data_IF_609898803148
#
_entry.id   IF_609898803148
#
_cell.length_a   1.000
_cell.length_b   1.000
_cell.length_c   1.000
_cell.angle_alpha   90.00
_cell.angle_beta   90.00
_cell.angle_gamma   90.00
#
_symmetry.space_group_name_H-M   'P 1'
#
loop_
_entity.id
_entity.type
_entity.pdbx_description
1 polymer ?
#
# COMPACT_ATOMS: atom_id res chain seq x y z
N UNK A 1 12.56 -2.18 28.93
CA UNK A 1 11.45 -1.52 29.30
C UNK A 1 10.83 -2.29 30.31
N UNK A 2 9.92 -1.14 31.34
CA UNK A 2 9.37 -1.74 31.86
C UNK A 2 7.59 -2.48 31.64
N UNK A 3 7.52 -3.18 31.98
CA UNK A 3 6.23 -4.24 31.46
C UNK A 3 5.43 -3.38 32.08
N UNK A 4 4.16 -2.68 31.77
CA UNK A 4 3.26 -2.55 33.06
C UNK A 4 2.12 -3.35 33.42
N UNK A 5 2.02 -4.09 34.24
CA UNK A 5 1.49 -5.27 34.89
C UNK A 5 -0.07 -5.07 34.34
N UNK A 6 -0.51 -6.22 33.33
CA UNK A 6 -1.94 -6.03 32.93
C UNK A 6 -2.23 -5.62 31.73
N UNK A 7 -1.28 -4.92 31.18
CA UNK A 7 -1.14 -4.63 29.48
C UNK A 7 -1.32 -5.54 29.07
N UNK A 8 -1.52 -6.02 27.63
CA UNK A 8 -1.40 -7.08 26.61
C UNK A 8 -0.12 -6.26 26.12
N UNK A 9 0.81 -6.88 25.00
CA UNK A 9 2.40 -6.69 24.21
C UNK A 9 1.64 -5.29 23.29
N UNK A 10 0.31 -5.44 22.60
CA UNK A 10 -0.34 -4.27 21.37
C UNK A 10 -0.16 -3.21 22.21
N UNK A 11 -1.00 -2.90 23.57
CA UNK A 11 -0.82 -1.86 24.79
C UNK A 11 0.16 -1.47 25.35
N UNK A 12 0.76 -2.45 25.59
CA UNK A 12 2.15 -1.60 26.02
C UNK A 12 3.09 -1.21 24.77
N UNK A 13 3.12 -1.64 23.64
CA UNK A 13 3.52 -0.94 22.50
C UNK A 13 3.30 0.44 22.60
N UNK A 14 1.45 0.43 22.45
CA UNK A 14 1.11 1.62 22.23
C UNK A 14 1.01 2.73 23.35
N UNK A 15 1.71 2.55 24.45
CA UNK A 15 1.98 3.07 25.89
C UNK A 15 3.46 3.90 25.52
N UNK A 16 4.44 2.95 25.40
CA UNK A 16 5.96 3.41 24.63
C UNK A 16 5.59 4.54 23.90
N UNK A 17 4.78 4.06 22.74
CA UNK A 17 4.45 4.91 21.56
C UNK A 17 3.89 6.84 22.36
N UNK A 18 2.91 6.84 23.28
CA UNK A 18 2.66 7.75 23.49
C UNK A 18 3.28 8.57 24.52
N UNK A 19 4.19 7.89 25.63
CA UNK A 19 5.42 8.47 26.17
C UNK A 19 6.09 8.56 25.14
N UNK A 20 7.26 8.34 24.09
CA UNK A 20 7.77 8.72 23.13
C UNK A 20 6.97 9.75 22.29
N UNK A 21 5.40 10.30 22.32
CA UNK A 21 5.31 11.45 22.11
C UNK A 21 5.62 12.68 22.46
N UNK A 22 5.53 12.80 23.85
CA UNK A 22 6.26 13.63 24.80
C UNK A 22 4.68 14.92 24.97
N UNK A 23 3.63 13.84 24.82
CA UNK A 23 2.33 14.39 25.11
C UNK A 23 2.21 13.96 26.63
N UNK A 24 2.55 12.69 27.12
CA UNK A 24 2.64 12.16 28.56
C UNK A 24 3.63 11.86 28.67
N UNK A 25 3.27 12.70 30.93
CA UNK A 25 4.76 11.72 31.61
C UNK A 25 4.59 10.65 31.80
N UNK A 26 6.02 9.70 32.03
CA UNK A 26 5.79 8.63 32.66
C UNK A 26 4.93 8.01 33.71
N UNK A 27 4.39 8.93 34.72
CA UNK A 27 4.10 9.06 36.15
C UNK A 27 2.28 9.11 36.02
N UNK A 28 2.17 9.57 35.18
CA UNK A 28 0.81 9.73 34.47
C UNK A 28 0.14 8.41 34.14
N UNK A 29 0.61 7.42 33.91
CA UNK A 29 0.97 6.21 33.09
C UNK A 29 -0.38 5.25 33.38
N UNK A 30 -1.95 5.59 33.79
CA UNK A 30 -2.67 4.27 33.05
C UNK A 30 -2.86 4.89 31.85
N UNK A 31 -2.68 3.89 30.43
CA UNK A 31 -3.54 3.99 28.97
C UNK A 31 -4.45 4.22 29.42
N UNK A 32 -5.43 3.44 30.48
CA UNK A 32 -7.01 3.56 30.72
C UNK A 32 -7.73 4.69 30.81
N UNK A 33 -6.64 5.45 31.93
CA UNK A 33 -7.26 6.98 32.24
C UNK A 33 -6.86 7.40 31.31
N UNK A 34 -6.22 7.63 29.43
CA UNK A 34 -6.02 8.93 28.89
C UNK A 34 -6.81 8.52 27.61
N UNK A 35 -7.43 7.18 27.39
CA UNK A 35 -8.50 7.21 26.63
C UNK A 35 -9.74 8.05 26.33
N UNK A 36 -10.35 8.63 27.33
CA UNK A 36 -11.11 9.67 27.27
C UNK A 36 -10.62 11.25 26.97
N UNK A 37 -9.10 11.82 26.95
CA UNK A 37 -8.88 12.59 26.50
C UNK A 37 -8.40 12.38 24.97
N UNK A 38 -8.49 13.48 24.22
CA UNK A 38 -8.33 13.23 22.93
C UNK A 38 -7.34 13.10 22.63
N UNK A 39 -6.30 13.69 22.73
CA UNK A 39 -5.07 13.10 22.77
C UNK A 39 -4.63 11.68 22.91
N UNK A 40 -5.13 10.92 23.93
CA UNK A 40 -4.98 9.86 24.58
C UNK A 40 -6.34 9.01 23.39
N UNK A 41 -7.06 9.49 23.11
CA UNK A 41 -8.19 8.56 22.04
C UNK A 41 -7.74 8.33 20.52
N UNK A 42 -6.50 9.48 20.37
CA UNK A 42 -6.08 9.36 19.18
C UNK A 42 -5.03 8.93 19.15
N UNK A 43 -3.91 8.84 19.90
CA UNK A 43 -2.80 7.69 20.18
C UNK A 43 -2.96 6.58 20.16
N UNK A 44 -3.98 6.36 20.99
CA UNK A 44 -4.33 4.95 21.15
C UNK A 44 -5.34 4.33 19.85
N UNK A 45 -5.78 4.90 19.03
CA UNK A 45 -6.51 4.24 17.29
C UNK A 45 -5.13 4.30 17.16
N UNK A 46 -4.21 5.19 16.38
CA UNK A 46 -2.99 6.06 15.90
C UNK A 46 -1.77 6.43 16.26
N UNK A 47 -1.04 4.74 17.34
CA UNK A 47 -0.15 5.57 17.61
C UNK A 47 1.17 6.13 17.12
N UNK A 48 1.47 5.88 16.04
CA UNK A 48 2.18 6.60 14.79
C UNK A 48 2.23 7.75 14.34
N UNK A 49 0.84 8.43 15.04
CA UNK A 49 0.46 9.46 13.83
C UNK A 49 0.73 10.53 14.67
N UNK A 50 1.62 10.83 15.29
CA UNK A 50 1.63 12.50 16.22
C UNK A 50 2.26 13.27 15.55
N UNK A 51 1.86 13.63 14.42
CA UNK A 51 2.09 14.86 13.08
C UNK A 51 0.69 15.53 13.14
N UNK A 52 0.17 14.54 12.97
CA UNK A 52 -1.89 15.00 13.06
C UNK A 52 -1.78 16.02 14.47
N UNK A 53 -1.39 15.16 15.63
CA UNK A 53 -1.58 16.15 17.41
C UNK A 53 -0.55 17.20 17.10
N UNK A 54 0.37 17.29 16.22
CA UNK A 54 1.82 18.67 16.43
C UNK A 54 0.75 19.84 15.72
N UNK A 55 0.06 18.84 14.51
CA UNK A 55 -0.70 20.44 13.39
C UNK A 55 -1.35 21.42 14.45
N UNK A 56 -2.08 20.33 15.33
CA UNK A 56 -4.06 20.75 15.90
C UNK A 56 -3.21 21.51 17.10
N UNK A 57 -1.69 21.15 17.86
CA UNK A 57 -1.09 21.90 19.08
C UNK A 57 -0.81 23.34 18.12
N UNK A 58 -0.07 22.93 16.88
CA UNK A 58 0.58 24.30 16.59
C UNK A 58 -0.86 25.05 16.22
N UNK A 59 -1.63 24.93 15.37
CA UNK A 59 -3.35 25.54 15.26
C UNK A 59 -3.81 26.36 16.84
N UNK A 60 -3.90 25.32 17.55
CA UNK A 60 -4.72 25.50 18.96
C UNK A 60 -3.02 26.37 20.01
N UNK A 61 -2.34 26.29 19.79
CA UNK A 61 -1.41 26.84 20.89
C UNK A 61 -1.22 25.88 22.17
N UNK A 62 -2.08 24.97 22.58
CA UNK A 62 -1.77 24.26 23.74
C UNK A 62 -2.10 22.83 22.77
N UNK A 63 -1.66 21.86 23.70
CA UNK A 63 -2.78 20.35 24.02
C UNK A 63 -4.16 20.66 23.37
N UNK A 64 -4.47 19.72 22.30
CA UNK A 64 -5.47 19.49 22.31
C UNK A 64 -6.38 19.11 22.81
N UNK A 65 -7.37 19.51 22.93
CA UNK A 65 -8.57 18.62 23.93
C UNK A 65 -10.24 18.69 23.11
N UNK A 66 -11.29 18.09 23.39
CA UNK A 66 -12.29 17.73 22.64
C UNK A 66 -12.87 19.24 22.62
N UNK A 67 -12.87 20.22 23.41
CA UNK A 67 -13.54 21.39 22.96
C UNK A 67 -13.11 22.05 22.28
N UNK A 68 -11.82 21.95 21.61
CA UNK A 68 -10.67 22.60 20.81
C UNK A 68 -11.39 22.39 19.35
N UNK A 69 -11.93 21.14 19.25
CA UNK A 69 -12.52 20.47 17.81
C UNK A 69 -13.49 21.25 16.87
N UNK A 70 -13.59 22.62 17.40
CA UNK A 70 -14.73 23.54 16.41
C UNK A 70 -14.81 23.52 14.98
N UNK A 71 -15.34 24.13 14.10
CA UNK A 71 -15.32 24.16 13.23
C UNK A 71 -14.28 24.83 12.07
N UNK A 72 -13.82 26.26 13.12
CA UNK A 72 -12.60 26.91 12.40
C UNK A 72 -11.33 26.39 12.81
N UNK A 73 -11.22 25.63 13.56
CA UNK A 73 -9.62 24.72 14.02
C UNK A 73 -9.75 23.76 13.19
N UNK A 74 -10.91 22.84 12.83
CA UNK A 74 -11.14 21.95 11.66
C UNK A 74 -10.98 22.31 10.28
N UNK A 75 -11.31 23.57 10.36
CA UNK A 75 -10.68 24.57 8.71
C UNK A 75 -9.78 24.59 8.82
N UNK A 76 -9.23 25.34 9.86
CA UNK A 76 -7.23 25.78 9.73
C UNK A 76 -6.53 24.63 9.40
N UNK A 77 -6.65 23.09 9.98
CA UNK A 77 -6.16 21.82 10.08
C UNK A 77 -6.24 21.79 8.54
N UNK A 78 -7.16 21.83 7.47
CA UNK A 78 -7.88 20.90 6.33
C UNK A 78 -6.78 22.08 5.40
N UNK A 79 -6.83 23.61 5.75
CA UNK A 79 -6.32 24.33 4.93
C UNK A 79 -4.41 23.99 5.46
N UNK A 80 -3.96 24.17 6.64
CA UNK A 80 -2.18 23.83 6.63
C UNK A 80 -2.01 22.34 6.16
N UNK A 81 -2.59 21.20 6.30
CA UNK A 81 -2.58 20.09 5.57
C UNK A 81 -2.32 20.19 3.81
N UNK A 82 -3.33 21.13 3.27
CA UNK A 82 -3.66 20.96 2.18
C UNK A 82 -2.38 21.85 1.18
N UNK A 83 -1.67 22.61 1.79
CA UNK A 83 -0.50 23.61 1.55
C UNK A 83 0.71 22.96 2.32
N UNK A 84 0.90 22.25 3.29
CA UNK A 84 2.22 21.66 4.07
C UNK A 84 2.07 20.38 3.59
N UNK A 85 1.11 19.43 3.12
CA UNK A 85 1.46 18.09 3.12
C UNK A 85 0.81 17.68 1.73
N UNK A 86 1.59 16.40 1.17
CA UNK A 86 1.33 15.49 0.26
C UNK A 86 -0.60 15.52 0.10
N UNK A 87 -1.31 15.77 -0.93
CA UNK A 87 -2.40 15.58 -0.85
C UNK A 87 -2.91 13.91 -0.43
N UNK A 88 -2.44 12.76 -0.66
CA UNK A 88 -2.25 11.17 -0.25
C UNK A 88 -2.39 11.32 1.13
N UNK A 89 -1.51 12.03 1.94
CA UNK A 89 -1.31 11.98 3.42
C UNK A 89 -2.39 12.67 4.11
N UNK A 90 -2.66 14.26 3.37
CA UNK A 90 -3.85 15.16 3.76
C UNK A 90 -4.79 14.46 4.24
N UNK A 91 -5.41 13.58 2.95
CA UNK A 91 -6.30 12.76 3.12
C UNK A 91 -6.54 11.71 4.08
N UNK A 92 -5.51 10.89 4.23
CA UNK A 92 -5.39 9.85 5.77
C UNK A 92 -4.96 10.40 6.34
N UNK A 93 -4.61 11.98 7.04
CA UNK A 93 -4.81 12.20 8.40
C UNK A 93 -6.22 12.91 8.49
N UNK A 94 -6.93 13.70 7.52
CA UNK A 94 -8.25 13.64 8.27
C UNK A 94 -9.24 12.87 8.24
N UNK A 95 -8.68 11.37 7.10
CA UNK A 95 -9.29 10.24 8.02
C UNK A 95 -9.03 9.79 9.17
N UNK A 96 -8.04 9.59 10.01
CA UNK A 96 -7.80 9.25 10.63
C UNK A 96 -8.52 10.20 12.08
N UNK A 97 -8.41 11.55 11.92
CA UNK A 97 -8.96 12.64 13.03
C UNK A 97 -10.31 12.22 13.03
N UNK A 98 -11.10 12.30 11.96
CA UNK A 98 -12.59 12.15 11.75
C UNK A 98 -12.73 10.72 11.95
N UNK A 99 -11.88 9.81 11.95
CA UNK A 99 -12.66 8.32 12.87
C UNK A 99 -12.66 8.43 13.97
N UNK A 100 -11.83 9.15 15.18
CA UNK A 100 -11.52 9.80 15.92
C UNK A 100 -12.36 10.20 16.63
N UNK A 101 -13.02 11.45 15.74
CA UNK A 101 -14.32 12.39 16.13
C UNK A 101 -15.66 11.69 16.23
N UNK A 102 -15.51 10.82 15.07
CA UNK A 102 -16.87 10.40 15.15
C UNK A 102 -17.31 8.73 16.15
N UNK A 103 -16.47 8.76 16.51
CA UNK A 103 -16.38 7.89 17.74
C UNK A 103 -16.99 8.63 19.16
N UNK A 104 -16.68 9.87 19.16
CA UNK A 104 -16.38 10.33 19.95
C UNK A 104 -17.20 11.82 19.78
N UNK A 105 -18.06 11.52 18.96
CA UNK A 105 -19.13 12.87 18.35
C UNK A 105 -19.97 13.89 19.42
N UNK A 106 -20.14 12.91 20.85
CA UNK A 106 -20.73 13.78 21.77
C UNK A 106 -19.72 15.07 22.23
N UNK A 107 -18.43 14.70 22.37
CA UNK A 107 -17.66 15.35 23.07
C UNK A 107 -17.16 16.84 22.30
N UNK A 108 -17.46 17.23 21.15
CA UNK A 108 -17.24 17.76 20.27
C UNK A 108 -18.01 19.19 19.44
N UNK A 109 -17.77 20.47 19.58
CA UNK A 109 -18.62 21.27 19.36
C UNK A 109 -18.81 21.03 18.03
N UNK A 110 -17.88 20.98 16.91
CA UNK A 110 -18.22 20.59 15.32
C UNK A 110 -19.54 19.84 15.10
N UNK A 111 -20.26 20.06 14.52
CA UNK A 111 -21.49 18.63 13.81
C UNK A 111 -21.11 18.45 12.38
N UNK A 112 -20.35 19.24 11.71
CA UNK A 112 -20.04 19.08 10.58
C UNK A 112 -18.51 18.38 9.83
N UNK A 113 -17.90 18.19 10.91
CA UNK A 113 -16.57 17.57 11.06
C UNK A 113 -16.32 16.66 9.78
N UNK A 114 -17.38 15.89 9.52
CA UNK A 114 -17.51 14.70 8.18
C UNK A 114 -17.27 15.39 7.16
N UNK A 115 -17.93 16.81 6.52
CA UNK A 115 -17.50 17.47 5.79
C UNK A 115 -15.90 18.25 5.27
N UNK A 116 -15.96 18.74 6.63
CA UNK A 116 -14.83 19.64 7.05
C UNK A 116 -13.50 18.66 6.38
N UNK A 117 -13.58 17.53 6.95
CA UNK A 117 -12.17 16.59 7.21
C UNK A 117 -12.61 15.84 5.79
N UNK A 118 -13.24 16.30 4.78
CA UNK A 118 -13.39 15.40 3.38
C UNK A 118 -12.56 15.81 2.57
N UNK A 119 -10.95 15.68 2.17
CA UNK A 119 -10.10 16.11 1.82
C UNK A 119 -10.24 14.99 0.08
N UNK A 120 -10.38 15.74 -0.80
CA UNK A 120 -9.90 15.13 -2.10
C UNK A 120 -8.55 14.35 -2.33
N UNK A 121 -8.28 12.87 -2.45
CA UNK A 121 -6.70 12.57 -2.90
C UNK A 121 -6.42 13.30 -4.17
N UNK A 122 -5.20 13.35 -4.94
CA UNK A 122 -4.92 13.36 -6.34
C UNK A 122 -4.53 11.85 -6.90
N UNK A 123 -4.92 11.52 -7.58
CA UNK A 123 -4.69 9.92 -8.64
C UNK A 123 -3.27 10.15 -8.97
N UNK A 124 -2.54 8.68 -8.60
CA UNK A 124 -1.30 8.83 -8.68
C UNK A 124 -1.29 8.13 -9.36
N UNK A 125 -0.69 8.59 -10.91
CA UNK A 125 -0.03 7.49 -11.85
C UNK A 125 1.25 7.02 -11.52
N UNK A 126 1.51 5.62 -12.13
CA UNK A 126 2.84 4.70 -11.54
C UNK A 126 3.82 3.97 -12.50
N UNK A 127 4.54 3.95 -12.72
CA UNK A 127 5.49 2.85 -13.84
C UNK A 127 5.28 1.55 -13.22
N UNK A 128 4.57 0.46 -14.44
CA UNK A 128 4.71 -1.33 -14.62
C UNK A 128 6.00 -1.42 -15.51
N UNK A 129 6.32 -2.79 -14.95
CA UNK A 129 7.13 -3.18 -15.96
C UNK A 129 6.50 -4.20 -16.97
N UNK A 130 6.80 -3.83 -18.38
CA UNK A 130 6.24 -4.56 -19.74
C UNK A 130 6.38 -6.09 -19.62
N UNK A 131 5.95 -7.12 -20.16
CA UNK A 131 6.51 -8.22 -20.56
C UNK A 131 7.94 -8.54 -20.84
N UNK A 132 8.16 -8.11 -21.81
CA UNK A 132 9.80 -7.82 -21.94
C UNK A 132 10.35 -7.25 -21.00
N UNK A 133 10.12 -6.12 -20.03
CA UNK A 133 10.87 -6.19 -19.33
C UNK A 133 10.74 -6.43 -17.68
N UNK A 134 9.96 -7.21 -17.59
CA UNK A 134 10.03 -8.08 -16.67
C UNK A 134 10.60 -9.72 -17.36
N UNK A 135 10.57 -9.88 -18.32
CA UNK A 135 11.78 -11.10 -19.16
C UNK A 135 13.11 -10.60 -18.57
N UNK A 136 13.69 -9.41 -18.83
CA UNK A 136 14.84 -8.29 -18.81
C UNK A 136 15.22 -8.71 -17.18
N UNK A 137 14.69 -7.99 -16.43
CA UNK A 137 14.57 -8.46 -14.68
C UNK A 137 14.54 -9.81 -14.07
N UNK A 138 13.89 -10.96 -14.61
CA UNK A 138 13.97 -12.04 -14.22
C UNK A 138 15.48 -13.02 -14.80
N UNK A 139 15.95 -12.51 -16.07
CA UNK A 139 17.34 -13.07 -16.21
C UNK A 139 18.27 -12.53 -15.63
N UNK A 140 17.62 -11.31 -14.95
CA UNK A 140 19.50 -10.71 -14.04
C UNK A 140 20.17 -11.71 -13.18
N UNK A 141 21.25 -12.03 -12.80
CA UNK A 141 21.89 -12.53 -12.02
C UNK A 141 22.78 -11.83 -10.81
N UNK A 142 22.23 -12.19 -9.65
CA UNK A 142 21.98 -11.44 -8.34
C UNK A 142 23.85 -11.47 -7.71
N UNK A 143 24.53 -10.40 -7.55
CA UNK A 143 25.93 -10.98 -7.16
C UNK A 143 26.32 -10.61 -5.79
N UNK A 144 25.17 -10.24 -5.09
CA UNK A 144 25.25 -10.35 -3.29
C UNK A 144 24.10 -10.91 -2.77
N UNK A 145 24.14 -10.82 -1.62
CA UNK A 145 23.10 -11.64 -0.43
C UNK A 145 21.57 -11.12 -0.70
N UNK A 146 21.96 -9.66 -0.59
CA UNK A 146 20.99 -8.70 -0.49
C UNK A 146 20.01 -8.55 -2.01
N UNK A 147 21.30 -8.81 -3.16
CA UNK A 147 20.52 -8.69 -4.35
C UNK A 147 19.68 -10.12 -4.99
N UNK A 148 20.13 -11.27 -3.87
CA UNK A 148 19.38 -11.96 -4.64
C UNK A 148 17.96 -12.68 -3.61
N UNK A 149 17.90 -11.99 -2.33
CA UNK A 149 16.77 -11.38 -1.74
C UNK A 149 15.77 -10.87 -2.51
N UNK A 150 16.31 -9.37 -2.96
CA UNK A 150 15.56 -8.45 -3.60
C UNK A 150 15.40 -9.24 -4.84
N UNK A 151 16.09 -9.53 -5.92
CA UNK A 151 15.71 -10.13 -6.95
C UNK A 151 14.45 -11.20 -6.84
N UNK A 152 14.53 -12.24 -5.94
CA UNK A 152 13.71 -13.32 -5.92
C UNK A 152 12.53 -13.23 -5.03
N UNK A 153 12.42 -12.23 -4.20
CA UNK A 153 11.13 -11.96 -3.91
C UNK A 153 10.28 -10.69 -4.86
N UNK A 154 10.71 -10.07 -6.10
CA UNK A 154 10.51 -9.10 -6.63
C UNK A 154 10.02 -10.18 -8.05
N UNK A 155 10.68 -10.82 -8.19
CA UNK A 155 10.13 -12.48 -9.24
C UNK A 155 8.65 -12.40 -8.90
N UNK A 156 8.96 -13.30 -7.58
CA UNK A 156 7.80 -14.04 -6.87
C UNK A 156 6.47 -12.81 -6.88
N UNK A 157 6.85 -11.38 -6.23
CA UNK A 157 6.22 -10.76 -6.39
C UNK A 157 5.10 -10.25 -8.06
N UNK A 158 6.31 -10.05 -8.84
CA UNK A 158 6.01 -9.79 -10.45
C UNK A 158 5.39 -11.36 -10.60
N UNK A 159 5.07 -12.47 -10.47
CA UNK A 159 4.77 -13.50 -11.34
C UNK A 159 3.42 -13.87 -10.87
N UNK A 160 3.57 -13.35 -9.66
CA UNK A 160 2.17 -13.70 -8.48
C UNK A 160 1.20 -12.61 -7.93
N UNK A 161 1.81 -11.30 -7.98
CA UNK A 161 0.75 -10.15 -7.67
C UNK A 161 0.81 -10.06 -5.96
N UNK A 162 1.74 -10.96 -5.22
CA UNK A 162 1.83 -10.93 -3.92
C UNK A 162 2.46 -9.63 -3.69
N UNK A 163 2.33 -9.46 -2.16
CA UNK A 163 2.78 -7.74 -1.62
C UNK A 163 4.38 -8.18 -1.20
N UNK A 164 4.94 -7.40 -1.08
CA UNK A 164 6.67 -7.52 -0.96
C UNK A 164 6.39 -8.55 0.22
N UNK A 165 6.25 -8.39 1.19
CA UNK A 165 5.81 -9.15 2.77
C UNK A 165 5.63 -10.29 2.52
N UNK A 166 4.33 -10.56 1.35
CA UNK A 166 4.28 -11.76 1.29
C UNK A 166 4.90 -13.01 0.20
N UNK A 167 5.32 -12.03 -0.57
CA UNK A 167 6.41 -12.92 -1.73
C UNK A 167 7.46 -13.13 -0.81
N UNK A 168 7.92 -12.62 0.11
CA UNK A 168 9.14 -12.97 1.02
C UNK A 168 8.84 -14.49 1.78
N UNK A 169 7.64 -14.87 1.91
CA UNK A 169 7.40 -16.15 2.96
C UNK A 169 6.78 -16.69 1.59
N UNK A 170 6.35 -16.79 0.82
CA UNK A 170 6.02 -17.72 -0.14
C UNK A 170 7.28 -18.56 -0.49
N UNK A 171 7.06 -20.22 -0.76
CA UNK A 171 8.04 -21.40 -0.63
C UNK A 171 7.51 -22.59 -1.69
N UNK A 172 8.22 -22.98 -2.31
CA UNK A 172 7.81 -24.37 -3.12
C UNK A 172 6.12 -25.16 -2.55
N UNK A 173 6.50 -25.19 -1.36
CA UNK A 173 5.63 -25.43 -0.11
C UNK A 173 3.82 -25.04 -0.52
N UNK A 174 4.13 -23.98 -0.95
CA UNK A 174 2.77 -22.84 -1.52
C UNK A 174 2.00 -23.45 -2.85
N UNK A 175 2.70 -24.38 -3.65
CA UNK A 175 2.55 -25.10 -5.02
C UNK A 175 1.80 -26.11 -4.70
N UNK A 176 0.56 -26.50 -5.54
CA UNK A 176 0.38 -27.82 -5.69
C UNK A 176 0.68 -27.95 -6.82
N UNK A 177 1.35 -29.38 -7.15
CA UNK A 177 1.66 -29.71 -8.16
C UNK A 177 1.05 -30.58 -9.44
N UNK A 178 -0.61 -31.27 -8.67
CA UNK A 178 -1.26 -31.81 -9.57
C UNK A 178 -2.31 -30.67 -9.96
N UNK A 179 -2.65 -29.68 -9.25
CA UNK A 179 -3.50 -28.61 -9.84
C UNK A 179 -2.38 -27.29 -10.77
N UNK A 180 -1.26 -27.43 -10.72
CA UNK A 180 -0.27 -26.27 -10.80
C UNK A 180 -0.60 -24.70 -10.42
N UNK A 181 -1.51 -25.08 -9.00
CA UNK A 181 -2.01 -23.34 -8.43
C UNK A 181 -0.94 -23.12 -7.23
N UNK A 182 -0.62 -21.77 -6.90
CA UNK A 182 -0.07 -21.54 -5.90
C UNK A 182 -1.19 -20.80 -4.92
N UNK A 183 -0.94 -21.49 -3.77
CA UNK A 183 -2.25 -20.98 -3.18
C UNK A 183 -1.24 -20.00 -1.81
N UNK A 184 -1.92 -18.87 -1.27
CA UNK A 184 -1.68 -18.53 0.55
C UNK A 184 -2.32 -17.35 0.98
N UNK A 185 -2.25 -17.26 2.49
CA UNK A 185 -3.20 -16.80 3.17
C UNK A 185 -2.48 -15.38 3.34
N UNK A 186 -2.55 -14.21 2.75
CA UNK A 186 -1.54 -12.83 2.62
C UNK A 186 -2.26 -12.05 3.71
N UNK A 187 -0.96 -11.27 4.61
CA UNK A 187 -0.90 -11.12 5.53
C UNK A 187 -1.76 -9.87 5.92
N UNK A 188 -2.03 -9.07 5.04
CA UNK A 188 -2.88 -8.10 5.63
C UNK A 188 -4.14 -8.12 5.76
N UNK A 189 -4.66 -9.55 4.93
CA UNK A 189 -6.17 -10.15 4.78
C UNK A 189 -6.23 -11.46 5.50
N UNK A 190 -6.23 -11.82 6.43
CA UNK A 190 -6.23 -12.91 7.12
C UNK A 190 -7.32 -14.15 6.47
N UNK A 191 -8.43 -13.79 6.02
CA UNK A 191 -9.28 -14.22 5.84
C UNK A 191 -10.05 -14.87 4.56
N UNK A 192 -8.57 -14.15 3.46
CA UNK A 192 -9.28 -14.81 2.55
C UNK A 192 -8.03 -15.73 1.87
N UNK A 193 -8.18 -16.87 0.78
CA UNK A 193 -7.08 -17.23 0.49
C UNK A 193 -7.00 -16.87 -0.88
N UNK A 194 -5.51 -16.63 -1.71
CA UNK A 194 -5.15 -16.66 -2.74
C UNK A 194 -4.71 -17.41 -3.44
N UNK A 195 -5.15 -17.57 -4.56
CA UNK A 195 -4.99 -18.89 -5.45
C UNK A 195 -4.56 -18.25 -6.59
N UNK A 196 -3.09 -18.30 -7.48
CA UNK A 196 -2.81 -17.92 -8.80
C UNK A 196 -2.26 -19.13 -9.82
N UNK A 197 -2.17 -19.10 -10.71
CA UNK A 197 -1.85 -20.48 -11.61
C UNK A 197 -0.13 -20.02 -11.38
N UNK A 198 0.53 -21.30 -11.38
CA UNK A 198 2.39 -21.55 -11.67
C UNK A 198 2.96 -20.68 -12.50
N UNK A 199 3.19 -19.99 -12.94
CA UNK A 199 4.38 -19.35 -14.01
C UNK A 199 5.55 -20.09 -14.60
N UNK A 200 5.03 -21.07 -15.02
CA UNK A 200 6.45 -21.87 -15.41
C UNK A 200 7.54 -21.44 -16.38
N UNK A 201 7.25 -20.69 -17.30
CA UNK A 201 7.74 -20.07 -18.52
C UNK A 201 8.88 -19.02 -17.51
N UNK A 202 8.43 -18.58 -16.82
CA UNK A 202 9.81 -17.37 -15.81
C UNK A 202 10.42 -18.22 -14.60
N UNK A 203 10.21 -19.62 -14.52
CA UNK A 203 10.39 -20.40 -13.59
C UNK A 203 9.98 -20.18 -12.32
N UNK A 204 8.79 -19.24 -11.84
CA UNK A 204 8.48 -19.30 -10.56
C UNK A 204 8.73 -20.53 -9.43
N UNK A 205 8.68 -21.62 -9.77
CA UNK A 205 9.27 -22.21 -9.30
C UNK A 205 10.65 -22.35 -8.45
N UNK A 206 11.53 -22.40 -9.40
CA UNK A 206 12.74 -21.71 -9.21
C UNK A 206 13.34 -20.93 -8.08
N UNK A 207 12.54 -19.61 -8.31
CA UNK A 207 12.60 -18.59 -6.83
C UNK A 207 11.68 -18.88 -5.59
N UNK A 208 10.60 -20.03 -5.91
CA UNK A 208 9.93 -20.41 -4.23
C UNK A 208 10.91 -21.53 -3.47
N UNK A 209 11.84 -22.01 -4.48
CA UNK A 209 12.94 -23.28 -3.70
C UNK A 209 13.33 -22.37 -3.11
N UNK A 210 14.71 -21.31 -3.48
CA UNK A 210 15.47 -20.22 -2.97
C UNK A 210 14.87 -19.51 -1.70
N UNK A 211 14.55 -20.36 -0.63
CA UNK A 211 13.88 -19.65 0.30
C UNK A 211 14.43 -19.04 1.70
N UNK A 212 15.90 -19.17 1.50
CA UNK A 212 17.11 -18.84 2.88
C UNK A 212 17.57 -18.02 2.35
N UNK A 213 16.84 -16.61 2.16
CA UNK A 213 17.18 -15.42 2.30
C UNK A 213 17.02 -14.44 3.00
N UNK A 214 17.90 -13.77 3.67
CA UNK A 214 17.41 -12.74 4.65
C UNK A 214 17.22 -11.75 4.25
N UNK A 215 15.92 -10.89 4.69
CA UNK A 215 15.44 -9.80 4.09
C UNK A 215 16.55 -8.68 4.66
N UNK A 216 15.73 -7.36 4.19
CA UNK A 216 16.76 -6.03 4.24
C UNK A 216 15.54 -5.22 4.62
N UNK A 217 15.56 -3.82 4.70
CA UNK A 217 14.37 -2.92 4.81
C UNK A 217 13.99 -2.55 3.76
N UNK A 218 13.03 -1.64 3.61
CA UNK A 218 12.31 -1.28 2.54
C UNK A 218 12.65 -0.06 1.52
N UNK A 219 13.84 0.20 2.11
CA UNK A 219 14.72 1.81 1.40
C UNK A 219 15.77 0.77 0.82
N UNK A 220 16.21 -0.04 1.29
CA UNK A 220 17.56 -0.96 0.58
C UNK A 220 16.62 -1.89 -0.35
N UNK A 221 15.85 -2.45 0.04
CA UNK A 221 14.50 -3.35 -1.27
C UNK A 221 14.37 -2.27 -2.22
N UNK A 222 14.07 -0.90 -2.37
CA UNK A 222 13.74 -0.25 -3.16
C UNK A 222 14.92 0.14 -3.95
N UNK A 223 16.14 0.55 -3.52
CA UNK A 223 17.43 1.03 -3.99
C UNK A 223 17.81 -0.28 -5.14
N UNK A 224 17.82 -1.51 -4.81
CA UNK A 224 18.26 -2.65 -5.08
C UNK A 224 17.38 -2.90 -6.43
N UNK A 225 16.24 -2.57 -6.71
CA UNK A 225 15.43 -2.84 -7.04
C UNK A 225 15.71 -1.57 -8.08
N UNK A 226 15.71 -0.60 -8.04
CA UNK A 226 16.24 0.67 -9.12
C UNK A 226 17.37 0.19 -9.47
N UNK A 227 18.34 -0.64 -8.88
CA UNK A 227 19.70 -0.74 -9.45
C UNK A 227 19.62 -2.00 -10.51
N UNK A 228 19.02 -2.69 -10.06
CA UNK A 228 18.67 -4.23 -11.07
C UNK A 228 18.10 -3.54 -12.48
N UNK A 229 17.01 -2.68 -11.99
CA UNK A 229 16.14 -1.71 -13.21
C UNK A 229 17.39 -1.28 -14.04
N UNK A 230 18.12 -0.64 -13.70
CA UNK A 230 19.21 0.08 -14.09
C UNK A 230 20.18 -0.54 -15.25
N UNK A 231 20.56 -1.53 -14.16
CA UNK A 231 21.49 -2.46 -14.68
C UNK A 231 20.59 -3.48 -16.08
N UNK A 232 19.52 -3.76 -16.16
CA UNK A 232 19.08 -4.35 -16.95
C UNK A 232 18.57 -3.43 -18.13
N UNK A 233 18.94 -2.30 -18.09
CA UNK A 233 18.25 -1.68 -19.32
C UNK A 233 17.17 -0.94 -19.27
N UNK A 234 16.18 -0.85 -18.15
CA UNK A 234 14.64 -0.16 -17.75
C UNK A 234 15.18 1.22 -18.25
N UNK A 235 15.30 1.97 -18.99
CA UNK A 235 15.77 3.73 -18.89
C UNK A 235 14.41 4.57 -19.87
N UNK A 236 13.73 3.91 -20.51
CA UNK A 236 12.60 4.60 -20.89
C UNK A 236 12.13 6.00 -20.01
N UNK A 237 11.76 6.87 -20.69
CA UNK A 237 11.59 7.76 -20.19
C UNK A 237 10.34 7.82 -19.88
N UNK A 238 9.60 8.34 -18.34
CA UNK A 238 8.43 8.08 -18.12
C UNK A 238 7.52 9.32 -17.42
N UNK A 239 6.72 9.97 -17.26
CA UNK A 239 5.90 10.70 -16.24
C UNK A 239 5.75 9.93 -15.62
N UNK A 240 5.29 10.68 -14.57
CA UNK A 240 4.04 10.28 -13.43
C UNK A 240 3.50 11.24 -12.95
N UNK A 241 2.48 10.81 -11.83
CA UNK A 241 2.12 11.89 -10.75
C UNK A 241 2.06 11.78 -9.68
N UNK A 242 2.87 12.22 -9.05
CA UNK A 242 3.53 12.05 -7.55
C UNK A 242 2.82 13.02 -6.86
N UNK A 243 2.32 12.45 -5.69
CA UNK A 243 1.90 14.26 -4.52
C UNK A 243 1.05 15.33 -5.39
N UNK A 244 0.35 15.02 -6.48
CA UNK A 244 -0.05 15.93 -7.38
C UNK A 244 0.80 17.13 -8.01
N UNK A 245 1.89 16.43 -8.38
CA UNK A 245 3.00 16.48 -9.34
C UNK A 245 3.24 16.13 -10.30
N UNK A 246 3.77 16.58 -11.52
CA UNK A 246 4.17 15.60 -12.49
C UNK A 246 5.53 15.43 -12.38
N UNK A 247 6.49 13.98 -12.22
CA UNK A 247 7.73 13.85 -12.08
C UNK A 247 8.38 12.67 -13.16
N UNK A 248 9.00 13.66 -14.31
CA UNK A 248 9.72 13.08 -15.38
C UNK A 248 10.96 12.49 -15.05
N UNK A 249 11.16 11.30 -15.61
CA UNK A 249 12.35 10.22 -14.75
C UNK A 249 12.39 9.29 -16.20
N UNK A 250 13.67 8.18 -16.04
CA UNK A 250 13.99 7.04 -16.62
C UNK A 250 13.14 6.22 -15.61
N UNK A 251 12.45 5.02 -16.25
CA UNK A 251 11.47 4.23 -15.39
C UNK A 251 12.01 3.51 -14.40
N UNK A 252 13.52 3.23 -14.58
CA UNK A 252 13.95 2.39 -13.01
C UNK A 252 13.95 3.48 -11.77
N UNK A 253 13.72 4.64 -12.10
CA UNK A 253 14.47 6.11 -10.65
C UNK A 253 12.85 5.81 -10.44
N UNK A 254 11.86 5.55 -10.98
CA UNK A 254 10.51 5.71 -10.82
C UNK A 254 9.97 4.20 -10.02
N UNK A 255 10.34 3.39 -10.28
CA UNK A 255 10.60 1.92 -9.74
C UNK A 255 10.38 1.83 -8.07
N UNK A 256 9.52 0.69 -7.25
CA UNK A 256 9.39 0.15 -5.91
C UNK A 256 8.95 -1.10 -6.08
N UNK A 257 9.33 -1.80 -4.65
CA UNK A 257 8.45 -2.90 -4.51
C UNK A 257 7.14 -2.92 -5.20
N UNK A 258 6.26 -2.11 -4.74
CA UNK A 258 4.55 -1.95 -5.49
C UNK A 258 4.73 -2.09 -7.40
N UNK A 259 6.17 -1.94 -7.53
CA UNK A 259 5.92 -2.05 -9.39
C UNK A 259 5.68 -3.41 -9.48
N UNK A 260 5.99 -3.96 -9.10
CA UNK A 260 6.09 -5.94 -9.19
C UNK A 260 4.70 -5.81 -9.28
N UNK A 261 3.98 -5.70 -8.19
CA UNK A 261 2.55 -5.90 -8.32
C UNK A 261 1.80 -5.48 -9.54
N UNK A 262 2.11 -3.85 -9.61
CA UNK A 262 1.65 -3.38 -10.57
C UNK A 262 1.79 -4.13 -12.23
N UNK A 263 2.83 -4.36 -12.19
CA UNK A 263 3.53 -5.63 -13.60
C UNK A 263 2.50 -6.45 -13.83
N UNK A 264 2.32 -7.49 -12.87
CA UNK A 264 1.35 -8.26 -12.95
C UNK A 264 0.46 -7.92 -13.55
N UNK A 265 -0.48 -7.18 -12.68
CA UNK A 265 -2.07 -6.40 -12.87
C UNK A 265 -1.84 -5.85 -14.25
N UNK A 266 -1.16 -4.79 -14.54
CA UNK A 266 -1.53 -4.07 -15.97
C UNK A 266 -1.19 -5.29 -17.40
N UNK A 267 0.21 -6.17 -16.70
CA UNK A 267 -0.01 -7.43 -17.86
C UNK A 267 -1.01 -8.47 -18.27
N UNK A 268 -1.75 -8.85 -16.91
CA UNK A 268 -2.44 -9.87 -17.49
C UNK A 268 -4.16 -9.07 -17.95
N UNK A 269 -4.06 -7.73 -17.38
CA UNK A 269 -5.16 -6.88 -17.60
C UNK A 269 -4.86 -6.57 -19.47
N UNK A 270 -3.79 -6.04 -19.95
CA UNK A 270 -3.51 -5.99 -20.86
C UNK A 270 -3.79 -7.26 -22.29
N UNK A 271 -3.14 -8.42 -21.37
CA UNK A 271 -3.78 -10.00 -22.19
C UNK A 271 -5.36 -10.22 -22.00
N UNK A 272 -6.10 -9.72 -21.85
CA UNK A 272 -7.70 -9.78 -21.32
C UNK A 272 -7.72 -10.52 -20.49
N UNK A 273 -7.21 -10.62 -19.73
CA UNK A 273 -7.56 -11.67 -17.69
C UNK A 273 -8.72 -10.17 -17.20
N UNK A 274 -9.82 -10.57 -17.14
CA UNK A 274 -10.71 -9.84 -16.15
C UNK A 274 -10.20 -9.44 -15.37
N UNK A 275 -10.62 -8.51 -14.72
CA UNK A 275 -10.15 -7.33 -13.39
C UNK A 275 -10.94 -8.36 -12.16
N UNK A 276 -11.83 -8.98 -12.65
CA UNK A 276 -12.52 -10.00 -11.36
C UNK A 276 -11.41 -11.07 -10.82
N UNK A 277 -10.91 -11.89 -11.90
CA UNK A 277 -9.77 -12.93 -11.58
C UNK A 277 -8.50 -11.81 -11.44
N UNK A 278 -8.14 -11.31 -11.89
CA UNK A 278 -6.97 -10.17 -11.39
C UNK A 278 -7.11 -10.15 -10.00
N UNK A 279 -8.46 -9.32 -9.51
CA UNK A 279 -9.32 -8.88 -8.14
C UNK A 279 -8.56 -10.04 -7.39
N UNK A 280 -8.98 -11.45 -7.48
CA UNK A 280 -8.91 -12.38 -6.96
C UNK A 280 -7.06 -12.88 -6.97
N UNK A 281 -6.81 -12.92 -7.89
CA UNK A 281 -5.05 -13.54 -7.42
C UNK A 281 -4.50 -12.21 -6.90
N UNK A 282 -5.05 -10.78 -6.79
CA UNK A 282 -4.16 -10.20 -5.53
C UNK A 282 -4.74 -10.51 -4.88
N UNK A 283 -6.01 -11.37 -4.29
CA UNK A 283 -5.94 -11.03 -2.74
C UNK A 283 -7.36 -9.79 -2.63
N UNK A 284 -7.88 -9.00 -3.75
CA UNK A 284 -8.65 -8.06 -3.34
C UNK A 284 -10.00 -8.62 -3.03
N UNK A 285 -10.66 -9.61 -3.18
CA UNK A 285 -11.87 -10.46 -3.04
C UNK A 285 -12.56 -9.46 -4.53
N UNK A 286 -14.00 -9.33 -4.15
CA UNK A 286 -15.02 -8.49 -4.76
C UNK A 286 -14.65 -7.02 -4.88
N UNK A 287 -13.73 -6.06 -4.73
CA UNK A 287 -13.38 -5.19 -4.37
C UNK A 287 -12.46 -5.04 -5.88
N UNK A 288 -12.80 -4.59 -6.69
CA UNK A 288 -12.32 -4.28 -8.24
C UNK A 288 -12.01 -3.00 -7.77
N UNK A 289 -12.42 -2.05 -7.37
CA UNK A 289 -12.09 -0.42 -7.40
C UNK A 289 -10.57 -0.46 -6.93
N UNK A 290 -10.13 -1.49 -5.91
CA UNK A 290 -8.89 -1.45 -5.38
C UNK A 290 -7.74 -1.88 -6.83
N UNK A 291 -8.02 -3.18 -7.30
CA UNK A 291 -7.29 -3.18 -8.61
C UNK A 291 -7.19 -2.71 -9.98
N UNK A 292 -8.30 -1.76 -9.96
CA UNK A 292 -8.28 -0.62 -11.11
C UNK A 292 -6.91 0.16 -10.52
N UNK A 293 -6.27 0.31 -9.26
CA UNK A 293 -5.54 1.03 -8.81
C UNK A 293 -4.13 0.86 -9.24
N UNK A 294 -3.91 -0.65 -9.70
CA UNK A 294 -3.02 -1.78 -10.02
C UNK A 294 -2.40 -1.31 -11.40
N UNK A 295 -4.05 -1.20 -12.44
CA UNK A 295 -3.45 -1.15 -13.95
C UNK A 295 -3.04 0.11 -14.27
N UNK A 296 -2.17 0.27 -14.66
CA UNK A 296 -1.52 1.15 -15.59
C UNK A 296 -1.21 1.82 -16.69
N UNK A 297 -2.20 0.63 -17.76
CA UNK A 297 -1.83 1.00 -18.86
C UNK A 297 -3.56 0.86 -19.07
N UNK A 298 -3.83 1.59 -20.10
CA UNK A 298 -5.61 1.01 -20.67
C UNK A 298 -5.06 0.28 -21.50
N UNK A 299 -6.28 -0.70 -22.06
CA UNK A 299 -6.65 -1.59 -23.22
C UNK A 299 -6.77 -0.50 -24.36
N UNK A 300 -6.17 -0.64 -25.45
CA UNK A 300 -6.42 -0.76 -26.96
C UNK A 300 -7.79 -1.27 -27.14
N UNK A 301 -8.85 -0.28 -27.47
CA UNK A 301 -10.43 -0.87 -28.14
C UNK A 301 -10.02 -2.06 -29.04
N UNK A 302 -10.37 -2.76 -29.16
CA UNK A 302 -9.79 -3.78 -30.50
C UNK A 302 -10.98 -3.45 -31.54
N UNK A 303 -10.64 -2.87 -32.42
CA UNK A 303 -11.47 -2.20 -33.37
C UNK A 303 -12.49 -3.25 -33.90
N UNK A 304 -12.36 -4.64 -33.93
CA UNK A 304 -13.53 -5.36 -34.23
C UNK A 304 -14.54 -5.92 -33.20
N UNK A 305 -14.52 -5.16 -32.00
CA UNK A 305 -15.56 -5.15 -30.96
C UNK A 305 -17.03 -5.16 -32.20
N UNK A 306 -17.10 -4.32 -32.65
CA UNK A 306 -17.92 -4.16 -33.71
C UNK A 306 -18.69 -5.19 -34.47
N UNK A 307 -17.85 -6.45 -34.83
CA UNK A 307 -18.07 -7.49 -35.34
C UNK A 307 -19.47 -8.35 -34.75
N UNK A 308 -19.52 -8.24 -33.03
CA UNK A 308 -20.12 -8.85 -32.28
C UNK A 308 -21.86 -8.47 -32.79
N UNK A 309 -22.21 -7.28 -32.78
CA UNK A 309 -23.12 -6.93 -33.60
C UNK A 309 -23.33 -7.05 -35.18
N UNK A 310 -22.75 -8.18 -35.63
CA UNK A 310 -23.27 -8.28 -37.19
C UNK A 310 -23.92 -9.86 -37.06
N UNK A 311 -25.08 -9.56 -37.47
CA UNK A 311 -25.80 -10.93 -37.80
C UNK A 311 -25.22 -12.02 -38.02
N UNK A 312 -25.48 -12.99 -37.13
CA UNK A 312 -24.98 -14.25 -37.56
C UNK A 312 -25.39 -14.81 -39.06
N UNK A 313 -24.34 -15.41 -40.04
CA UNK A 313 -24.63 -15.26 -41.34
C UNK A 313 -24.85 -16.93 -41.35
N UNK A 314 -25.94 -16.80 -41.78
CA UNK A 314 -26.90 -18.04 -41.72
C UNK A 314 -25.87 -18.92 -43.03
N UNK A 315 -25.43 -20.01 -42.05
CA UNK A 315 -25.08 -21.10 -43.06
C UNK A 315 -26.07 -21.93 -43.95
N UNK A 316 -25.62 -21.76 -45.12
CA UNK A 316 -26.34 -22.14 -46.56
C UNK A 316 -26.41 -23.38 -46.59
#
# INVERSE_FOLDING_TARGET
MEEIRGLSYEQNKKYQFAIASGYFDEWEADPRKWKHTFIGAFIWKYPSRVKVLNILTDIIGNSPTWEDMSDDVLRDFVDDLTENVAPSSAKTYCAELKSVLNENKRRIPCTDFMKILSVKGTATQSVYLTAHEMELFVAYKPRTNIEQYVHRNFCVSMLTGARQVDAGRLTISNCDIETNMLSYVPQKTPGVIVRVPVDERHGLRNFLADSNLEPCCLDTYNDVVRKICRCVGIDTICTVVKAGKNETAPKWKLTSSHTARRSFATNLYLAGVSLEDIAMMMGHGKNIETTKRYICAERNLNPNVMSYFQPAQSQS
#
